data_IF_843963507077
#
_entry.id   IF_843963507077
#
_cell.length_a   1.000
_cell.length_b   1.000
_cell.length_c   1.000
_cell.angle_alpha   90.00
_cell.angle_beta   90.00
_cell.angle_gamma   90.00
#
_symmetry.space_group_name_H-M   'P 1'
#
loop_
_entity.id
_entity.type
_entity.pdbx_description
1 polymer ?
#
# COMPACT_ATOMS: atom_id res chain seq x y z
N UNK A 1 -8.25 23.30 4.43
CA UNK A 1 -8.22 21.57 3.70
C UNK A 1 -6.89 21.27 3.96
N UNK A 2 -5.71 20.56 4.28
CA UNK A 2 -4.51 20.18 4.01
C UNK A 2 -4.70 19.59 2.87
N UNK A 3 -3.59 19.72 1.60
CA UNK A 3 -3.16 19.23 0.46
C UNK A 3 -2.08 18.85 0.41
N UNK A 4 -1.72 17.79 -0.63
CA UNK A 4 -0.60 17.53 -1.06
C UNK A 4 -0.58 18.48 -1.88
N UNK A 5 0.78 18.87 -2.09
CA UNK A 5 1.82 19.72 -2.69
C UNK A 5 2.76 19.04 -3.85
N UNK A 6 3.56 18.08 -3.42
CA UNK A 6 4.54 17.41 -3.91
C UNK A 6 4.98 15.88 -3.40
N UNK A 7 5.30 15.26 -4.15
CA UNK A 7 5.81 13.55 -3.90
C UNK A 7 6.83 13.17 -4.73
N UNK A 8 7.48 12.39 -4.02
CA UNK A 8 8.84 12.31 -4.34
C UNK A 8 9.10 10.82 -4.04
N UNK A 9 8.91 9.85 -4.77
CA UNK A 9 8.93 8.35 -4.13
C UNK A 9 10.43 7.67 -4.84
N UNK A 10 11.38 7.29 -4.03
CA UNK A 10 12.27 5.70 -4.80
C UNK A 10 11.62 4.77 -4.54
N UNK A 11 12.70 3.70 -5.62
CA UNK A 11 12.06 2.46 -5.66
C UNK A 11 10.59 1.88 -5.75
N UNK A 12 9.81 2.97 -6.02
CA UNK A 12 8.36 2.29 -6.33
C UNK A 12 7.72 1.24 -6.93
N UNK A 13 7.75 -0.06 -6.72
CA UNK A 13 7.11 -0.81 -7.24
C UNK A 13 8.54 -1.68 -7.84
N UNK A 14 9.73 -1.56 -7.43
CA UNK A 14 11.19 -1.78 -8.03
C UNK A 14 11.40 -0.93 -8.79
N UNK A 15 11.15 -0.16 -9.02
CA UNK A 15 11.47 0.90 -10.47
C UNK A 15 13.00 1.81 -10.23
N UNK A 16 13.89 1.87 -10.52
CA UNK A 16 15.10 2.11 -10.48
C UNK A 16 15.06 3.72 -10.40
N UNK A 17 14.19 4.43 -11.72
CA UNK A 17 14.23 5.66 -11.36
C UNK A 17 13.02 6.35 -10.82
N UNK A 18 13.22 7.17 -9.93
CA UNK A 18 12.82 8.18 -9.42
C UNK A 18 11.96 8.65 -9.82
N UNK A 19 10.53 8.74 -9.08
CA UNK A 19 9.07 9.35 -9.12
C UNK A 19 8.54 10.41 -8.74
N UNK A 20 9.28 11.64 -9.09
CA UNK A 20 9.22 12.67 -8.51
C UNK A 20 8.19 14.08 -9.73
N UNK A 21 7.07 14.11 -8.74
CA UNK A 21 6.23 15.50 -9.37
C UNK A 21 5.61 16.80 -8.02
N UNK A 22 4.86 17.80 -8.78
CA UNK A 22 4.31 18.69 -7.66
C UNK A 22 2.51 18.06 -8.69
N UNK A 23 1.92 18.56 -7.64
CA UNK A 23 0.25 18.21 -7.79
C UNK A 23 -0.48 19.54 -7.95
N UNK A 24 -0.79 19.40 -9.17
CA UNK A 24 -1.98 20.59 -9.50
C UNK A 24 -3.42 20.87 -8.50
N UNK A 25 -3.96 21.88 -7.50
CA UNK A 25 -4.73 22.45 -7.17
C UNK A 25 -5.71 21.69 -7.19
N UNK A 26 -6.49 21.28 -8.03
CA UNK A 26 -7.65 21.00 -9.00
C UNK A 26 -7.57 19.78 -9.55
N UNK A 27 -6.89 19.23 -10.30
CA UNK A 27 -7.01 17.78 -10.90
C UNK A 27 -5.82 17.15 -11.23
N UNK A 28 -5.40 15.85 -10.68
CA UNK A 28 -4.42 15.03 -11.43
C UNK A 28 -5.17 14.10 -11.53
N UNK A 29 -4.90 13.31 -12.64
CA UNK A 29 -4.81 12.08 -13.07
C UNK A 29 -3.59 11.20 -13.25
N UNK A 30 -3.65 9.96 -12.49
CA UNK A 30 -2.64 8.77 -12.84
C UNK A 30 -3.36 8.06 -13.13
N UNK A 31 -1.91 7.33 -14.08
CA UNK A 31 -2.81 6.67 -15.57
C UNK A 31 -1.19 5.67 -15.44
N UNK A 32 -1.51 4.62 -16.30
CA UNK A 32 -0.53 3.52 -16.38
C UNK A 32 -0.63 2.03 -16.44
N UNK A 33 0.10 1.73 -16.93
CA UNK A 33 -0.05 -0.21 -17.08
C UNK A 33 -0.47 -1.04 -15.57
N UNK A 34 -0.63 -2.06 -15.49
CA UNK A 34 -1.05 -3.03 -14.22
C UNK A 34 -0.21 -3.40 -14.00
N UNK A 35 0.39 -3.03 -12.39
CA UNK A 35 1.62 -3.25 -11.74
C UNK A 35 2.65 -2.31 -11.85
N UNK A 36 2.37 -1.21 -12.37
CA UNK A 36 3.31 0.22 -12.68
C UNK A 36 3.47 0.69 -11.10
N UNK A 37 2.66 0.41 -10.32
CA UNK A 37 2.67 0.98 -8.76
C UNK A 37 1.98 1.91 -8.46
N UNK A 38 0.63 2.25 -9.75
CA UNK A 38 -0.64 3.09 -9.23
C UNK A 38 -1.04 3.53 -7.78
N UNK A 39 -1.51 2.18 -7.26
CA UNK A 39 -2.07 1.68 -5.93
C UNK A 39 -1.14 2.13 -4.81
N UNK A 40 -0.47 1.83 -5.54
CA UNK A 40 1.02 1.97 -4.41
C UNK A 40 1.25 3.23 -3.90
N UNK A 41 1.65 4.28 -4.55
CA UNK A 41 1.52 5.34 -5.13
C UNK A 41 0.23 5.90 -3.99
N UNK A 42 -0.73 5.74 -4.22
CA UNK A 42 -2.01 6.73 -3.43
C UNK A 42 -1.73 5.53 -1.61
N UNK A 43 -1.44 4.33 -1.63
CA UNK A 43 -1.38 4.13 -0.46
C UNK A 43 -0.06 4.97 0.08
N UNK A 44 0.40 5.18 0.14
CA UNK A 44 1.56 5.89 0.45
C UNK A 44 1.29 7.50 0.65
N UNK A 45 0.49 8.00 -0.27
CA UNK A 45 -0.23 9.24 0.11
C UNK A 45 -0.93 8.93 0.97
N UNK A 46 -1.95 8.63 1.14
CA UNK A 46 -2.82 8.30 1.90
C UNK A 46 -2.36 7.81 3.20
N UNK A 47 -1.27 7.13 3.62
CA UNK A 47 -0.24 6.81 4.59
C UNK A 47 0.26 8.11 5.14
N UNK A 48 0.56 8.84 4.46
CA UNK A 48 1.50 10.55 4.73
C UNK A 48 0.46 11.25 5.61
N UNK A 49 -0.83 11.27 4.70
CA UNK A 49 -2.02 11.72 5.33
C UNK A 49 -2.38 11.77 6.73
N UNK A 50 -2.52 10.18 7.12
CA UNK A 50 -3.20 9.83 8.50
C UNK A 50 -2.46 9.64 9.20
N UNK A 51 -1.10 9.53 8.78
CA UNK A 51 0.18 9.80 9.81
C UNK A 51 0.43 8.08 10.06
N UNK A 52 -0.22 7.13 9.62
CA UNK A 52 0.13 5.67 9.58
C UNK A 52 0.77 4.89 8.62
N UNK A 53 1.76 4.42 9.19
CA UNK A 53 2.75 3.35 8.13
C UNK A 53 2.76 2.31 8.05
N UNK A 54 1.40 1.44 9.09
CA UNK A 54 0.87 0.21 8.92
C UNK A 54 0.30 -0.15 7.18
N UNK A 55 -0.33 0.99 6.56
CA UNK A 55 -0.78 1.03 5.88
C UNK A 55 0.30 0.86 4.47
N UNK A 56 1.46 1.12 4.51
CA UNK A 56 2.40 0.93 3.37
C UNK A 56 3.50 -0.02 3.65
N UNK A 57 3.38 -0.66 4.53
CA UNK A 57 4.53 -1.70 5.18
C UNK A 57 4.64 -2.67 4.21
N UNK A 58 3.63 -3.38 3.85
CA UNK A 58 4.02 -4.45 2.53
C UNK A 58 4.24 -3.71 0.93
N UNK A 59 4.21 -2.26 1.03
CA UNK A 59 4.39 -1.27 0.03
C UNK A 59 5.77 -1.08 -0.88
N UNK A 60 6.17 -1.91 -1.95
CA UNK A 60 7.27 -1.92 -2.55
C UNK A 60 8.14 -0.46 -3.01
N UNK A 61 8.77 0.12 -1.79
CA UNK A 61 9.41 1.53 -1.72
C UNK A 61 10.68 1.45 -1.03
N UNK A 62 11.73 2.37 -1.70
CA UNK A 62 12.86 2.52 -0.50
C UNK A 62 12.60 3.98 0.22
N UNK A 63 12.55 4.64 -0.50
CA UNK A 63 12.17 6.34 0.25
C UNK A 63 10.83 6.74 -0.44
N UNK A 64 9.91 7.66 0.51
CA UNK A 64 9.02 8.28 0.24
C UNK A 64 9.29 10.03 1.00
N UNK A 65 9.43 10.76 0.06
CA UNK A 65 9.10 12.69 0.54
C UNK A 65 7.54 13.14 0.21
N UNK A 66 6.69 13.62 0.99
CA UNK A 66 5.56 13.95 0.67
C UNK A 66 5.33 15.37 1.27
N UNK A 67 5.12 16.50 0.46
CA UNK A 67 4.61 17.88 1.10
C UNK A 67 3.50 18.14 1.17
N UNK A 68 2.95 18.45 2.22
CA UNK A 68 1.24 19.19 2.53
C UNK A 68 1.50 20.07 2.99
N UNK A 69 0.67 20.96 2.28
CA UNK A 69 0.09 22.34 2.50
C UNK A 69 -0.95 22.31 3.89
N UNK A 70 -0.69 22.62 5.10
CA UNK A 70 -1.37 22.66 6.26
C UNK A 70 -2.79 23.94 6.30
N UNK A 71 -3.70 23.42 6.97
CA UNK A 71 -4.77 24.80 7.20
C UNK A 71 -3.89 26.16 7.62
N UNK A 72 -2.83 26.51 8.53
CA UNK A 72 -2.26 27.64 8.73
C UNK A 72 -0.86 28.10 7.64
N UNK A 73 -1.41 27.92 6.44
CA UNK A 73 -0.16 27.65 4.82
C UNK A 73 1.20 27.25 5.42
N UNK A 74 1.40 26.69 6.44
CA UNK A 74 3.15 25.74 6.46
C UNK A 74 3.04 24.82 5.80
N UNK A 75 4.17 23.99 5.13
CA UNK A 75 4.26 23.39 4.91
C UNK A 75 4.97 22.17 5.33
N UNK A 76 4.36 21.26 5.62
CA UNK A 76 4.79 19.52 6.43
C UNK A 76 5.44 18.94 5.37
N UNK A 77 7.07 18.40 5.60
CA UNK A 77 7.55 17.55 5.01
C UNK A 77 7.55 16.11 5.77
N UNK A 78 6.54 15.00 5.10
CA UNK A 78 6.64 13.75 5.54
C UNK A 78 7.51 13.01 5.01
N UNK A 79 8.48 12.21 5.36
CA UNK A 79 9.93 11.73 4.79
C UNK A 79 9.74 10.19 5.82
N UNK A 80 10.15 9.24 4.96
CA UNK A 80 9.96 7.78 5.74
C UNK A 80 11.32 7.16 4.63
N UNK A 81 12.31 6.23 5.12
CA UNK A 81 13.11 5.34 4.54
C UNK A 81 13.19 4.40 5.45
N UNK A 82 12.87 3.22 4.49
CA UNK A 82 12.60 1.73 4.51
C UNK A 82 13.82 1.10 4.94
N UNK A 83 15.11 1.37 4.34
CA UNK A 83 16.09 1.17 4.33
C UNK A 83 17.35 1.61 5.18
N UNK A 84 16.56 2.44 6.25
CA UNK A 84 17.44 2.75 7.49
C UNK A 84 17.82 2.15 8.22
N UNK A 85 18.60 1.60 8.23
CA UNK A 85 19.50 0.97 9.08
C UNK A 85 19.26 1.84 10.57
N UNK A 86 18.70 0.94 11.44
CA UNK A 86 18.43 1.53 13.10
C UNK A 86 20.08 1.64 13.27
N UNK A 87 20.57 2.27 13.51
CA UNK A 87 22.53 2.74 14.00
C UNK A 87 22.52 1.93 15.66
N UNK A 88 21.43 1.41 16.31
CA UNK A 88 21.30 1.19 17.50
C UNK A 88 22.03 -0.58 17.71
N UNK A 89 22.96 -0.75 18.10
CA UNK A 89 23.61 -1.61 18.95
C UNK A 89 24.97 -2.49 18.45
N UNK A 90 25.73 -1.35 17.25
CA UNK A 90 27.16 -2.02 17.81
C UNK A 90 27.53 -1.93 18.95
N UNK A 91 27.46 -1.13 19.91
CA UNK A 91 28.48 -0.69 20.57
C UNK A 91 28.05 -2.05 21.77
N UNK A 92 27.61 -3.04 21.58
CA UNK A 92 27.10 -4.22 22.27
C UNK A 92 27.21 -5.45 22.12
N UNK A 93 27.75 -5.60 20.81
CA UNK A 93 28.63 -6.65 19.95
C UNK A 93 30.00 -7.21 19.80
N UNK A 94 30.61 -7.14 20.98
CA UNK A 94 32.03 -7.79 21.31
C UNK A 94 32.05 -9.01 20.71
N UNK A 95 31.37 -9.60 20.11
CA UNK A 95 31.19 -11.46 19.63
C UNK A 95 31.56 -11.55 17.87
N UNK A 96 32.29 -12.21 17.52
CA UNK A 96 32.96 -12.96 16.56
C UNK A 96 32.87 -12.82 15.01
N UNK A 97 33.94 -12.05 14.13
CA UNK A 97 33.83 -11.36 12.88
C UNK A 97 33.60 -12.78 12.12
N UNK A 98 33.24 -13.70 12.22
CA UNK A 98 33.16 -15.13 11.34
C UNK A 98 31.72 -14.63 10.55
N UNK A 99 30.74 -14.08 11.10
CA UNK A 99 28.86 -13.79 10.60
C UNK A 99 29.04 -13.22 9.87
N UNK A 100 29.96 -12.56 9.05
CA UNK A 100 29.68 -11.19 7.90
C UNK A 100 29.38 -12.22 6.80
N UNK A 101 28.79 -13.39 6.57
CA UNK A 101 28.54 -14.06 5.08
C UNK A 101 26.99 -14.03 5.18
N UNK A 102 27.02 -12.53 4.00
CA UNK A 102 25.56 -12.57 3.00
C UNK A 102 24.15 -13.62 4.00
N UNK A 103 23.40 -12.54 4.71
CA UNK A 103 22.49 -13.04 5.36
C UNK A 103 21.95 -11.84 5.08
N UNK A 104 21.34 -11.54 3.55
CA UNK A 104 19.93 -11.19 3.40
C UNK A 104 19.25 -11.72 4.55
N UNK A 105 18.92 -11.07 5.31
CA UNK A 105 18.46 -11.29 7.00
C UNK A 105 16.81 -10.55 6.60
N UNK A 106 16.28 -10.62 6.40
CA UNK A 106 14.60 -10.30 7.41
C UNK A 106 15.17 -10.94 8.84
N UNK A 107 15.71 -10.53 9.68
CA UNK A 107 15.47 -10.63 11.10
C UNK A 107 14.60 -10.34 11.51
N UNK A 108 13.47 -11.38 11.44
CA UNK A 108 12.42 -11.05 12.49
C UNK A 108 12.52 -10.96 13.61
N UNK A 109 13.34 -9.94 14.43
CA UNK A 109 13.89 -9.53 16.19
C UNK A 109 14.40 -8.55 15.79
N UNK A 110 13.71 -7.50 15.70
CA UNK A 110 13.82 -6.38 16.36
C UNK A 110 12.05 -5.18 15.95
N UNK A 111 11.27 -4.96 16.54
CA UNK A 111 10.12 -3.99 16.61
C UNK A 111 10.60 -2.74 15.63
N UNK A 112 11.34 -2.49 14.62
CA UNK A 112 11.66 -1.47 13.91
C UNK A 112 10.02 -1.54 12.57
N UNK A 113 9.12 -0.70 13.03
CA UNK A 113 8.04 0.07 11.91
C UNK A 113 8.64 1.25 11.89
N UNK A 114 9.07 1.17 10.58
CA UNK A 114 9.59 2.60 9.83
C UNK A 114 8.25 3.75 10.23
N UNK A 115 8.57 5.06 10.55
CA UNK A 115 7.89 6.27 10.86
C UNK A 115 7.98 7.55 10.17
N UNK A 116 6.49 8.32 9.64
CA UNK A 116 7.07 8.70 9.31
C UNK A 116 7.89 10.23 9.92
N UNK A 117 9.25 10.43 9.59
CA UNK A 117 9.74 11.89 10.01
C UNK A 117 8.96 12.99 9.69
N UNK A 118 8.84 14.29 10.68
CA UNK A 118 7.58 15.02 10.01
C UNK A 118 8.32 16.38 9.87
N UNK A 119 8.25 17.91 9.29
CA UNK A 119 9.00 18.66 9.36
C UNK A 119 8.43 20.06 8.95
N UNK A 120 7.61 20.94 9.72
CA UNK A 120 8.02 20.82 11.42
C UNK A 120 7.33 19.73 12.15
N UNK A 121 7.39 20.09 13.74
CA UNK A 121 7.09 19.01 14.22
C UNK A 121 5.44 19.41 14.32
N UNK A 122 3.84 18.24 14.05
CA UNK A 122 3.22 18.41 14.33
C UNK A 122 2.84 18.82 15.77
N UNK A 123 2.19 20.41 15.78
CA UNK A 123 1.32 20.75 17.35
C UNK A 123 0.37 20.03 17.56
N UNK A 124 -0.01 18.74 18.16
CA UNK A 124 -0.72 18.00 18.57
C UNK A 124 -2.01 17.83 17.17
N UNK A 125 -1.67 17.56 16.10
CA UNK A 125 -2.65 17.28 15.28
C UNK A 125 -1.90 16.04 14.85
N UNK A 126 -2.17 14.77 15.20
CA UNK A 126 -1.17 13.74 14.81
C UNK A 126 -2.01 13.28 13.52
N UNK A 127 -3.16 13.23 13.30
CA UNK A 127 -4.25 13.18 12.08
C UNK A 127 -4.73 14.06 11.14
N UNK A 128 -4.67 14.27 10.14
CA UNK A 128 -5.66 14.87 9.36
C UNK A 128 -6.61 13.89 8.82
N UNK A 129 -7.70 14.20 9.76
CA UNK A 129 -8.40 12.93 9.92
C UNK A 129 -9.51 12.69 9.03
N UNK A 130 -9.46 13.71 7.94
CA UNK A 130 -10.55 13.67 6.51
C UNK A 130 -9.73 13.48 5.15
N UNK A 131 -9.07 12.26 5.08
CA UNK A 131 -9.09 11.97 3.47
C UNK A 131 -8.72 10.73 3.30
N UNK A 132 -9.90 10.32 3.13
CA UNK A 132 -10.21 8.74 2.58
C UNK A 132 -9.75 8.87 1.06
N UNK A 133 -8.67 8.18 0.56
CA UNK A 133 -8.37 8.11 -0.60
C UNK A 133 -8.72 6.45 -0.57
N UNK A 134 -9.55 6.61 -1.99
CA UNK A 134 -10.37 4.99 -1.80
C UNK A 134 -9.31 4.16 -2.77
N UNK A 135 -8.16 3.95 -1.88
CA UNK A 135 -6.82 3.28 -2.16
C UNK A 135 -7.19 1.42 -2.17
N UNK A 136 -8.38 0.98 -1.69
CA UNK A 136 -8.77 0.16 -1.43
C UNK A 136 -9.83 -0.71 -2.99
N UNK A 137 -9.39 -1.62 -3.70
CA UNK A 137 -10.68 -2.12 -4.55
C UNK A 137 -11.33 -2.93 -4.12
N UNK A 138 -12.51 -2.66 -3.20
CA UNK A 138 -13.65 -3.61 -2.59
C UNK A 138 -13.91 -4.29 -3.96
N UNK A 139 -13.34 -5.73 -3.89
CA UNK A 139 -13.50 -6.54 -4.47
C UNK A 139 -14.48 -7.72 -4.20
N UNK A 140 -15.59 -7.40 -2.94
CA UNK A 140 -16.37 -7.91 -2.17
C UNK A 140 -17.43 -8.05 -3.08
N UNK A 141 -17.91 -8.14 -4.26
CA UNK A 141 -18.81 -7.76 -4.99
C UNK A 141 -18.65 -8.94 -6.10
N UNK A 142 -17.50 -9.48 -6.75
CA UNK A 142 -17.11 -10.04 -7.73
C UNK A 142 -17.40 -11.24 -7.11
N UNK A 143 -16.94 -12.29 -5.90
CA UNK A 143 -17.10 -13.39 -5.26
C UNK A 143 -18.18 -13.77 -4.96
N UNK A 144 -19.67 -12.89 -4.59
CA UNK A 144 -20.86 -13.01 -4.68
C UNK A 144 -21.59 -13.17 -5.97
N UNK A 145 -21.16 -12.35 -7.14
CA UNK A 145 -22.24 -12.63 -8.42
C UNK A 145 -21.33 -14.03 -9.18
N UNK A 146 -20.34 -14.57 -8.83
CA UNK A 146 -19.56 -15.43 -9.31
C UNK A 146 -20.06 -16.48 -8.80
N UNK A 147 -20.40 -16.61 -7.61
CA UNK A 147 -20.79 -17.95 -6.81
C UNK A 147 -22.20 -18.24 -6.92
N UNK A 148 -23.06 -17.40 -7.69
CA UNK A 148 -24.52 -17.09 -7.26
C UNK A 148 -24.64 -17.43 -9.07
N UNK A 149 -23.88 -17.11 -9.93
CA UNK A 149 -24.24 -17.53 -11.40
C UNK A 149 -23.34 -19.07 -11.78
N UNK A 150 -22.11 -19.60 -10.93
CA UNK A 150 -22.23 -21.21 -10.65
C UNK A 150 -23.52 -22.06 -10.37
N UNK A 151 -23.56 -21.39 -9.42
CA UNK A 151 -24.86 -21.82 -8.29
C UNK A 151 -26.22 -22.24 -9.42
N UNK A 152 -26.45 -20.95 -10.36
CA UNK A 152 -27.00 -21.30 -11.29
C UNK A 152 -26.93 -22.28 -12.44
N UNK A 153 -25.84 -22.21 -12.61
CA UNK A 153 -25.44 -23.01 -14.02
C UNK A 153 -25.78 -24.42 -13.25
N UNK A 154 -25.07 -25.11 -12.19
CA UNK A 154 -25.50 -26.43 -12.10
C UNK A 154 -26.77 -26.73 -11.19
N UNK A 155 -27.18 -25.80 -11.30
CA UNK A 155 -28.56 -26.04 -11.08
C UNK A 155 -29.74 -26.70 -12.43
N UNK A 156 -29.43 -25.92 -13.27
CA UNK A 156 -29.64 -26.13 -14.96
C UNK A 156 -29.21 -27.04 -15.49
N UNK A 157 -27.66 -27.78 -15.21
CA UNK A 157 -27.25 -28.97 -15.52
C UNK A 157 -27.78 -30.33 -14.96
N UNK A 158 -28.63 -30.33 -13.29
CA UNK A 158 -29.18 -30.96 -12.81
C UNK A 158 -30.60 -31.44 -13.38
N UNK A 159 -31.04 -30.33 -13.28
CA UNK A 159 -32.27 -30.71 -14.02
C UNK A 159 -32.19 -30.95 -15.32
N UNK A 160 -32.01 -30.88 -16.40
CA UNK A 160 -31.74 -31.57 -17.74
C UNK A 160 -30.86 -32.82 -17.75
N UNK A 161 -30.14 -33.23 -16.79
CA UNK A 161 -29.74 -34.98 -16.24
C UNK A 161 -30.85 -35.38 -15.88
N UNK A 162 -31.46 -35.02 -15.36
CA UNK A 162 -32.82 -35.71 -14.41
C UNK A 162 -33.79 -36.40 -15.82
N UNK A 163 -34.01 -34.86 -16.60
CA UNK A 163 -34.99 -35.06 -17.62
C UNK A 163 -34.71 -35.87 -18.59
N UNK A 164 -33.23 -36.11 -18.95
CA UNK A 164 -32.81 -37.17 -19.42
C UNK A 164 -32.67 -39.08 -18.99
N UNK A 165 -32.72 -38.93 -17.58
CA UNK A 165 -32.83 -40.01 -17.07
C UNK A 165 -34.01 -40.52 -17.15
N UNK A 166 -35.12 -39.66 -17.04
CA UNK A 166 -36.59 -40.09 -17.14
C UNK A 166 -37.10 -40.35 -18.19
N UNK A 167 -36.09 -39.67 -19.56
CA UNK A 167 -36.86 -40.53 -20.72
C UNK A 167 -36.19 -41.44 -21.14
N UNK A 168 -35.13 -41.92 -20.38
CA UNK A 168 -34.33 -43.27 -20.53
C UNK A 168 -35.17 -44.34 -19.86
N UNK A 169 -35.82 -44.06 -19.49
CA UNK A 169 -36.65 -45.35 -18.31
C UNK A 169 -38.11 -45.41 -18.55
N UNK A 170 -38.11 -44.47 -19.82
CA UNK A 170 -39.71 -44.84 -20.54
C UNK A 170 -39.42 -45.21 -21.77
N UNK A 171 -38.22 -45.53 -21.95
CA UNK A 171 -37.96 -46.47 -23.63
C UNK A 171 -37.51 -48.34 -22.85
#
# INVERSE_FOLDING_TARGET
>A
MPRIISVDVEGLAGRSKRLAFSLNPDINIIFGVNGTGKTSLLRILHSALVNDTSLIENTPFSTAKIEILGDNGEIYQFFIDKNAVVEEDWLNSTLNPSIIRKKNRYSLSNSYRPQWKVTPELNGKEEWGNVFLPTYRITQGIETKLSAALSSAQSSAQEEAAINSEFERIL
#
